data_IF_372757150818
#
_entry.id   IF_372757150818
#
_cell.length_a   1.000
_cell.length_b   1.000
_cell.length_c   1.000
_cell.angle_alpha   90.00
_cell.angle_beta   90.00
_cell.angle_gamma   90.00
#
_symmetry.space_group_name_H-M   'P 1'
#
loop_
_entity.id
_entity.type
_entity.pdbx_description
1 polymer ?
#
# COMPACT_ATOMS: atom_id res chain seq x y z
N UNK A 1 28.91 -20.75 -53.24
CA UNK A 1 27.09 -20.16 -52.33
C UNK A 1 26.28 -22.00 -52.61
N UNK A 2 26.31 -22.41 -51.48
CA UNK A 2 25.43 -23.61 -51.43
C UNK A 2 23.89 -22.71 -50.99
N UNK A 3 23.26 -22.68 -51.97
CA UNK A 3 21.65 -22.61 -52.14
C UNK A 3 21.04 -23.52 -51.27
N UNK A 4 20.78 -23.28 -49.97
CA UNK A 4 19.88 -24.30 -48.84
C UNK A 4 18.39 -24.38 -49.54
N UNK A 5 18.14 -25.18 -49.69
CA UNK A 5 17.36 -25.99 -50.09
C UNK A 5 16.09 -26.14 -48.78
N UNK A 6 15.05 -25.06 -48.72
CA UNK A 6 14.24 -24.92 -47.24
C UNK A 6 13.44 -26.62 -46.98
N UNK A 7 13.24 -26.78 -48.20
CA UNK A 7 11.80 -28.07 -48.51
C UNK A 7 12.31 -28.64 -49.64
N UNK A 8 13.71 -29.95 -48.98
CA UNK A 8 14.39 -30.91 -49.78
C UNK A 8 13.16 -31.65 -50.27
N UNK A 9 12.29 -32.08 -49.38
CA UNK A 9 11.42 -33.00 -50.07
C UNK A 9 9.92 -32.72 -50.35
N UNK A 10 9.80 -31.52 -50.99
CA UNK A 10 8.33 -31.07 -51.44
C UNK A 10 8.73 -30.61 -52.88
N UNK A 11 8.09 -30.83 -54.03
CA UNK A 11 7.35 -30.50 -55.35
C UNK A 11 8.85 -29.13 -55.72
N UNK A 12 9.23 -28.80 -56.77
CA UNK A 12 10.23 -28.23 -57.54
C UNK A 12 8.90 -26.62 -56.99
N UNK A 13 7.95 -26.61 -57.00
CA UNK A 13 7.13 -25.55 -56.54
C UNK A 13 6.91 -25.06 -55.30
N UNK A 14 7.62 -25.73 -54.71
CA UNK A 14 7.65 -25.20 -53.30
C UNK A 14 8.99 -25.43 -52.50
N UNK A 15 9.79 -25.96 -53.35
CA UNK A 15 11.25 -26.09 -52.98
C UNK A 15 11.77 -25.45 -52.52
N UNK A 16 11.86 -23.84 -52.63
CA UNK A 16 12.14 -22.83 -52.19
C UNK A 16 11.00 -21.64 -51.33
N UNK A 17 9.97 -21.97 -51.55
CA UNK A 17 8.76 -21.46 -51.09
C UNK A 17 9.55 -21.23 -49.21
N UNK A 18 9.59 -20.48 -48.26
CA UNK A 18 9.47 -20.57 -46.95
C UNK A 18 8.42 -20.24 -46.12
N UNK A 19 7.40 -19.55 -46.81
CA UNK A 19 5.93 -19.71 -45.99
C UNK A 19 5.30 -20.62 -46.33
N UNK A 20 5.50 -20.78 -44.99
CA UNK A 20 4.05 -22.24 -44.85
C UNK A 20 3.34 -21.67 -44.97
N UNK A 21 2.09 -21.37 -44.82
CA UNK A 21 0.73 -20.81 -45.04
C UNK A 21 0.77 -21.01 -46.74
N UNK A 22 2.09 -21.17 -47.46
CA UNK A 22 1.67 -21.45 -49.20
C UNK A 22 2.01 -22.69 -49.17
N UNK A 23 2.33 -23.69 -48.24
CA UNK A 23 2.82 -25.15 -48.43
C UNK A 23 1.91 -25.75 -48.36
N UNK A 24 1.05 -26.67 -49.14
CA UNK A 24 0.10 -27.82 -48.86
C UNK A 24 0.68 -28.45 -47.20
N UNK A 25 -0.05 -28.78 -46.50
CA UNK A 25 -0.32 -29.33 -45.27
C UNK A 25 0.64 -30.66 -45.51
N UNK A 26 0.54 -31.75 -46.70
CA UNK A 26 1.26 -32.87 -46.45
C UNK A 26 3.14 -32.69 -46.99
N UNK A 27 3.32 -31.40 -47.10
CA UNK A 27 4.60 -31.45 -47.19
C UNK A 27 5.07 -30.29 -46.42
N UNK A 28 4.68 -30.23 -44.82
CA UNK A 28 5.31 -29.15 -44.33
C UNK A 28 6.17 -30.07 -43.22
N UNK A 29 7.09 -30.35 -42.62
CA UNK A 29 7.56 -30.87 -41.44
C UNK A 29 6.33 -30.88 -40.32
N UNK A 30 6.36 -32.28 -39.83
CA UNK A 30 5.41 -31.93 -38.45
C UNK A 30 6.05 -31.87 -37.32
N UNK A 31 7.23 -31.70 -37.44
CA UNK A 31 8.31 -31.62 -35.64
C UNK A 31 8.24 -29.95 -36.29
N UNK A 32 7.24 -29.64 -35.21
CA UNK A 32 7.20 -28.20 -35.00
C UNK A 32 8.43 -28.06 -33.94
N UNK A 33 9.50 -27.13 -33.74
CA UNK A 33 10.21 -27.44 -32.78
C UNK A 33 9.24 -26.76 -31.42
N UNK A 34 9.67 -27.49 -30.56
CA UNK A 34 8.64 -27.21 -29.47
C UNK A 34 9.19 -25.87 -29.11
N UNK A 35 8.60 -24.83 -29.31
CA UNK A 35 9.24 -23.29 -28.49
C UNK A 35 9.89 -23.63 -26.50
N UNK A 36 10.83 -22.81 -27.12
CA UNK A 36 11.39 -22.58 -25.65
C UNK A 36 10.09 -21.78 -24.15
N UNK A 37 9.48 -23.35 -23.79
CA UNK A 37 8.89 -23.09 -23.02
C UNK A 37 8.43 -21.59 -21.71
N UNK A 38 7.47 -22.22 -20.41
CA UNK A 38 7.02 -21.88 -19.52
C UNK A 38 8.90 -20.70 -18.65
N UNK A 39 9.95 -20.75 -19.33
CA UNK A 39 10.95 -20.20 -19.31
C UNK A 39 10.65 -18.70 -19.26
N UNK A 40 10.37 -18.31 -20.18
CA UNK A 40 9.67 -16.53 -20.35
C UNK A 40 9.04 -15.86 -19.28
N UNK A 41 8.33 -16.62 -18.40
CA UNK A 41 7.51 -16.49 -17.45
C UNK A 41 8.35 -16.68 -15.92
N UNK A 42 9.26 -16.94 -16.11
CA UNK A 42 9.94 -17.21 -14.70
C UNK A 42 10.51 -16.01 -14.17
N UNK A 43 11.01 -14.81 -14.72
CA UNK A 43 11.70 -13.35 -14.39
C UNK A 43 10.55 -12.30 -13.92
N UNK A 44 8.71 -12.75 -14.31
CA UNK A 44 7.84 -12.23 -13.73
C UNK A 44 7.26 -13.15 -12.47
N UNK A 45 7.61 -14.42 -12.02
CA UNK A 45 7.22 -14.44 -10.99
C UNK A 45 8.27 -14.32 -9.53
N UNK A 46 9.15 -13.30 -9.79
CA UNK A 46 9.67 -12.86 -8.88
C UNK A 46 9.36 -11.22 -8.29
N UNK A 47 8.00 -10.65 -8.58
CA UNK A 47 7.37 -9.56 -8.21
C UNK A 47 6.35 -9.97 -7.22
N UNK A 48 6.17 -11.21 -6.20
CA UNK A 48 5.60 -10.56 -4.97
C UNK A 48 6.11 -9.64 -4.07
N UNK A 49 7.57 -9.28 -4.22
CA UNK A 49 7.69 -8.07 -3.20
C UNK A 49 7.86 -7.05 -3.75
N UNK A 50 7.50 -6.86 -5.05
CA UNK A 50 7.07 -5.30 -6.17
C UNK A 50 5.53 -5.71 -5.24
N UNK A 51 5.14 -6.82 -5.47
CA UNK A 51 3.33 -6.22 -5.14
C UNK A 51 3.37 -5.64 -3.81
N UNK A 52 3.99 -6.44 -2.86
CA UNK A 52 4.18 -6.02 -1.68
C UNK A 52 4.11 -4.45 -1.22
N UNK A 53 5.16 -3.62 -1.98
CA UNK A 53 5.55 -2.86 -1.79
C UNK A 53 4.50 -2.11 -2.46
N UNK A 54 3.84 -1.87 -3.64
CA UNK A 54 2.86 -1.39 -4.37
C UNK A 54 1.73 -0.78 -3.17
N UNK A 55 1.28 -2.52 -2.66
CA UNK A 55 0.10 -2.35 -1.65
C UNK A 55 0.59 -1.44 -0.31
N UNK A 56 1.76 -1.53 0.27
CA UNK A 56 2.23 -0.34 1.24
C UNK A 56 2.18 0.93 0.38
N UNK A 57 2.65 1.45 -0.46
CA UNK A 57 2.39 2.91 -1.60
C UNK A 57 1.00 3.14 -1.32
N UNK A 58 0.14 2.03 -2.01
CA UNK A 58 -1.37 2.49 -1.77
C UNK A 58 -1.95 2.64 -0.52
N UNK A 59 -1.68 2.09 0.85
CA UNK A 59 -1.99 2.32 1.79
C UNK A 59 -1.42 4.01 2.61
N UNK A 60 -0.15 4.06 2.13
CA UNK A 60 0.61 5.42 2.64
C UNK A 60 -0.18 6.88 1.89
N UNK A 61 -0.81 6.02 0.63
CA UNK A 61 -1.09 7.60 -0.15
C UNK A 61 -2.29 8.33 0.52
N UNK A 62 -2.75 7.49 1.35
CA UNK A 62 -4.28 8.11 2.65
C UNK A 62 -3.35 8.66 3.54
N UNK A 63 -2.29 8.05 4.17
CA UNK A 63 -2.69 8.99 5.43
C UNK A 63 -2.03 10.81 4.97
N UNK A 64 -2.37 10.99 6.59
CA UNK A 64 -2.14 12.36 6.59
C UNK A 64 -0.75 12.42 7.41
N UNK A 65 0.02 13.35 7.33
CA UNK A 65 1.03 13.83 8.08
C UNK A 65 0.63 14.46 9.31
N UNK A 66 1.61 14.11 10.63
CA UNK A 66 1.21 14.79 11.89
C UNK A 66 0.92 16.15 11.94
N UNK A 67 -0.01 16.84 12.30
CA UNK A 67 -0.31 18.26 12.65
C UNK A 67 1.09 19.19 13.18
N UNK A 68 1.41 19.75 11.97
CA UNK A 68 2.66 20.55 13.16
C UNK A 68 1.98 21.61 13.57
N UNK A 69 2.12 21.77 15.66
CA UNK A 69 1.60 22.53 16.44
C UNK A 69 2.67 23.25 16.88
N UNK A 70 2.25 24.93 16.59
CA UNK A 70 2.94 26.11 17.16
C UNK A 70 3.26 25.97 18.98
N UNK A 71 4.18 26.76 19.05
CA UNK A 71 4.46 26.68 20.58
C UNK A 71 3.12 26.94 21.26
N UNK A 72 2.59 28.27 20.76
CA UNK A 72 1.38 29.00 21.47
C UNK A 72 0.27 28.03 21.40
N UNK A 73 0.25 27.14 20.25
CA UNK A 73 -1.02 25.77 20.34
C UNK A 73 -0.73 25.13 21.11
N UNK A 74 0.59 24.58 21.22
CA UNK A 74 0.96 23.83 22.43
C UNK A 74 0.39 24.38 23.79
N UNK A 75 0.53 25.29 23.83
CA UNK A 75 0.16 26.04 25.53
C UNK A 75 -0.99 25.90 25.91
N UNK A 76 -1.63 26.43 24.73
CA UNK A 76 -3.41 26.40 24.89
C UNK A 76 -4.03 25.38 24.87
N UNK A 77 -3.28 24.10 24.30
CA UNK A 77 -3.80 22.74 24.62
C UNK A 77 -3.54 22.09 25.95
N UNK A 78 -2.59 22.17 26.67
CA UNK A 78 -2.68 22.72 27.84
C UNK A 78 -3.04 22.99 28.91
N UNK A 79 -3.67 24.08 28.76
CA UNK A 79 -4.61 25.20 29.21
C UNK A 79 -5.76 24.35 29.26
N UNK A 80 -6.28 24.06 28.05
CA UNK A 80 -7.76 23.43 27.70
C UNK A 80 -7.40 21.87 28.27
N UNK A 81 -6.34 21.40 28.41
CA UNK A 81 -6.60 20.16 29.33
C UNK A 81 -7.00 20.44 30.40
N UNK A 82 -5.70 21.13 31.39
CA UNK A 82 -6.03 21.58 32.76
C UNK A 82 -7.38 21.95 33.00
N UNK A 83 -8.36 22.27 31.87
CA UNK A 83 -9.70 23.21 32.66
C UNK A 83 -10.74 22.02 32.21
N UNK A 84 -10.32 21.25 31.63
CA UNK A 84 -11.49 20.68 31.06
C UNK A 84 -11.31 18.88 32.26
N UNK A 85 -10.26 19.15 32.62
CA UNK A 85 -9.86 18.01 33.53
C UNK A 85 -10.57 18.40 35.10
N UNK A 86 -10.11 20.15 35.92
CA UNK A 86 -11.06 20.66 36.60
C UNK A 86 -12.21 20.33 36.37
N UNK A 87 -12.98 20.80 35.63
CA UNK A 87 -14.43 20.73 35.24
C UNK A 87 -14.95 19.68 35.31
N UNK A 88 -14.36 18.63 35.10
CA UNK A 88 -15.04 17.33 34.54
C UNK A 88 -15.96 17.59 33.37
N UNK A 89 -15.56 17.75 32.53
CA UNK A 89 -16.23 18.46 31.29
C UNK A 89 -15.95 17.64 29.85
N UNK A 90 -17.10 17.12 29.47
CA UNK A 90 -16.99 16.10 28.20
C UNK A 90 -16.51 17.05 26.80
N UNK A 91 -15.29 16.57 26.62
CA UNK A 91 -14.94 17.36 25.06
C UNK A 91 -14.58 15.89 23.92
N UNK A 92 -14.03 16.73 23.06
CA UNK A 92 -13.66 15.76 21.64
C UNK A 92 -12.42 16.50 21.40
N UNK A 93 -11.94 15.31 21.76
CA UNK A 93 -9.97 15.23 21.14
C UNK A 93 -9.58 14.40 19.72
N UNK A 94 -9.14 15.09 19.07
CA UNK A 94 -8.82 15.28 17.89
C UNK A 94 -7.47 14.66 18.19
N UNK A 95 -7.22 13.08 17.92
CA UNK A 95 -6.07 12.27 18.04
C UNK A 95 -5.22 11.71 16.79
N UNK A 96 -4.04 12.08 16.65
CA UNK A 96 -3.18 11.29 15.42
C UNK A 96 -2.31 9.88 16.01
N UNK A 97 -3.08 9.08 14.82
CA UNK A 97 -2.53 7.84 14.82
C UNK A 97 -1.92 7.25 13.69
N UNK A 98 -0.71 6.63 13.34
CA UNK A 98 -0.87 6.09 12.02
C UNK A 98 -0.61 6.48 10.65
N UNK A 99 -1.02 8.12 10.65
CA UNK A 99 -1.40 8.99 9.73
C UNK A 99 -3.23 9.30 9.62
N UNK A 100 -3.80 8.35 10.34
CA UNK A 100 -5.21 9.47 10.83
C UNK A 100 -5.62 10.19 11.82
N UNK A 101 -6.56 10.77 12.09
CA UNK A 101 -6.76 12.28 12.79
C UNK A 101 -8.36 11.27 12.94
N UNK A 102 -8.04 10.84 14.23
CA UNK A 102 -9.54 10.10 15.16
C UNK A 102 -10.06 10.86 15.73
N UNK A 103 -11.35 11.03 16.00
CA UNK A 103 -11.90 12.13 16.92
C UNK A 103 -12.43 10.96 18.37
N UNK A 104 -12.32 11.14 19.03
CA UNK A 104 -12.58 10.57 20.45
C UNK A 104 -13.62 11.57 21.30
N UNK A 105 -14.77 11.15 21.77
CA UNK A 105 -15.83 11.91 22.79
C UNK A 105 -15.69 11.78 24.32
N UNK A 106 -16.03 11.95 24.85
CA UNK A 106 -15.37 12.27 26.35
C UNK A 106 -15.05 13.00 27.37
N UNK A 107 -14.50 11.83 28.58
CA UNK A 107 -14.05 12.87 29.28
C UNK A 107 -12.52 12.70 29.43
N UNK A 108 -12.12 14.15 29.84
CA UNK A 108 -10.23 13.29 30.40
C UNK A 108 -10.16 13.19 31.67
N UNK A 109 -9.99 12.08 32.58
CA UNK A 109 -9.56 11.74 33.63
C UNK A 109 -8.42 12.60 34.79
N UNK A 110 -7.71 12.68 34.02
CA UNK A 110 -6.16 13.00 34.73
C UNK A 110 -5.01 12.41 33.62
N UNK A 111 -3.95 13.40 33.65
CA UNK A 111 -3.02 13.86 32.69
C UNK A 111 -1.54 13.27 33.97
N UNK A 112 -0.62 13.05 33.13
CA UNK A 112 0.19 12.58 33.49
C UNK A 112 1.71 13.36 33.29
N UNK A 113 2.01 14.08 33.43
CA UNK A 113 3.79 15.02 33.35
C UNK A 113 4.85 14.57 32.54
N UNK A 114 5.06 12.99 33.88
CA UNK A 114 5.81 12.36 33.47
C UNK A 114 6.52 11.44 32.50
N UNK A 115 4.74 11.04 32.52
CA UNK A 115 5.34 9.99 30.86
C UNK A 115 4.84 10.52 29.83
N UNK A 116 4.18 11.86 29.82
CA UNK A 116 3.18 12.65 28.53
C UNK A 116 2.30 12.15 28.44
N UNK A 117 1.56 11.00 29.34
CA UNK A 117 -0.01 10.66 28.76
C UNK A 117 -1.04 11.13 30.02
N UNK A 118 -2.46 10.67 29.36
CA UNK A 118 -3.42 10.96 30.17
C UNK A 118 -4.46 9.94 29.89
N UNK A 119 -5.64 9.65 30.98
CA UNK A 119 -6.41 8.96 31.02
C UNK A 119 -7.86 9.48 30.38
N UNK A 120 -8.15 8.88 29.12
CA UNK A 120 -9.58 9.36 28.49
C UNK A 120 -10.87 8.08 29.07
N UNK A 121 -11.54 8.69 29.35
CA UNK A 121 -13.28 7.95 29.39
C UNK A 121 -14.30 8.18 28.29
N UNK A 122 -14.48 6.86 27.62
CA UNK A 122 -15.45 7.47 26.41
C UNK A 122 -16.81 7.83 27.26
N UNK A 123 -17.35 8.14 26.26
CA UNK A 123 -19.29 8.07 26.46
C UNK A 123 -19.61 6.41 26.97
N UNK A 124 -18.90 5.68 26.70
CA UNK A 124 -19.36 4.18 26.87
C UNK A 124 -18.80 3.44 28.07
N UNK A 125 -17.86 4.71 29.03
CA UNK A 125 -17.23 4.47 30.56
C UNK A 125 -15.80 3.08 30.09
N UNK A 126 -15.71 3.25 28.45
CA UNK A 126 -14.26 2.78 28.51
C UNK A 126 -13.27 3.58 28.80
N UNK A 127 -11.97 3.22 29.59
CA UNK A 127 -11.07 3.98 29.76
C UNK A 127 -10.11 3.73 29.59
N UNK A 128 -9.03 4.77 28.70
CA UNK A 128 -8.16 4.91 27.57
C UNK A 128 -6.77 5.42 28.32
N UNK A 129 -5.83 4.85 28.10
CA UNK A 129 -4.34 5.36 28.41
C UNK A 129 -3.57 6.31 27.05
N UNK A 130 -3.78 7.39 26.95
CA UNK A 130 -3.52 8.15 25.22
C UNK A 130 -2.35 9.31 25.32
N UNK A 131 -1.33 9.15 24.70
CA UNK A 131 0.64 10.22 24.61
C UNK A 131 -0.76 11.32 24.52
N UNK A 132 -0.22 12.20 25.22
CA UNK A 132 -0.43 13.54 24.50
C UNK A 132 0.40 14.10 23.27
N UNK A 133 1.54 13.98 23.18
CA UNK A 133 2.06 14.44 22.05
C UNK A 133 1.28 13.84 20.62
N UNK A 134 0.56 13.06 20.65
CA UNK A 134 -0.73 12.99 19.24
C UNK A 134 -1.80 13.66 19.30
N UNK A 135 -1.78 14.12 20.31
CA UNK A 135 -3.47 14.83 20.59
C UNK A 135 -3.22 16.24 19.87
N UNK A 136 -4.11 16.28 18.21
CA UNK A 136 -3.65 17.78 17.41
C UNK A 136 -4.82 19.01 18.37
N UNK A 137 -5.50 18.61 18.68
CA UNK A 137 -7.19 19.59 19.51
C UNK A 137 -7.83 18.92 20.20
N UNK A 138 -8.38 19.91 21.63
CA UNK A 138 -9.70 19.69 21.95
C UNK A 138 -10.77 20.65 21.92
N UNK A 139 -12.09 20.10 21.74
CA UNK A 139 -13.22 21.10 21.83
C UNK A 139 -13.94 20.86 22.88
#
# INVERSE_FOLDING_TARGET
>A
MVNMIPNPNAPDEYKYETDYRKIPRKYLNPKIPQGRGKIKWQAFATLPQQFEILEQIIKDQNKIEKPLLTHDSLDNLDQIFQIKIQNDELCTISYWEDGNISKYTGKILKKDEISNTFSFSDTNNNIYNLNNANVCSIT
#
